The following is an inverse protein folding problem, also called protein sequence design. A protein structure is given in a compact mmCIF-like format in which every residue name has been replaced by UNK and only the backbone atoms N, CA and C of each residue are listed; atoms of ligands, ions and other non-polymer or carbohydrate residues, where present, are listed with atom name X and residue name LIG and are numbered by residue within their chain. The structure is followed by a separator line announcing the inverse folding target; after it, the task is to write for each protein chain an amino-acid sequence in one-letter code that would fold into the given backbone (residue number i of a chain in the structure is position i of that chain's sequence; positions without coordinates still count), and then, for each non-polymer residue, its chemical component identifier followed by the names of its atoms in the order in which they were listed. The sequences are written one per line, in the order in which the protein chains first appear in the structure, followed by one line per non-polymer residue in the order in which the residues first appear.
data_IF_870020024483
#
_entry.id   IF_870020024483
#
_cell.length_a   1.000
_cell.length_b   1.000
_cell.length_c   1.000
_cell.angle_alpha   90.00
_cell.angle_beta   90.00
_cell.angle_gamma   90.00
#
_symmetry.space_group_name_H-M   'P 1'
#
loop_
_entity.id
_entity.type
_entity.pdbx_description
1 polymer ?
#
# COMPACT_ATOMS: atom_id res chain seq x y z
N UNK A 1 -5.35 12.59 -37.13
CA UNK A 1 -4.93 12.81 -35.05
C UNK A 1 -4.06 13.72 -34.68
N UNK A 2 -4.33 14.02 -33.40
CA UNK A 2 -4.06 15.18 -32.82
C UNK A 2 -2.63 15.09 -32.25
N UNK A 3 -1.76 16.24 -32.19
CA UNK A 3 -0.45 15.87 -31.83
C UNK A 3 -0.28 15.29 -30.50
N UNK A 4 -1.03 15.85 -29.32
CA UNK A 4 -1.17 15.36 -28.35
C UNK A 4 -1.08 13.73 -27.89
N UNK A 5 -1.97 13.36 -28.95
CA UNK A 5 -2.42 11.75 -28.93
C UNK A 5 -1.13 11.14 -29.48
N UNK A 6 -0.98 11.17 -30.28
CA UNK A 6 0.70 10.82 -30.61
C UNK A 6 1.80 11.01 -29.61
N UNK A 7 1.84 12.26 -29.61
CA UNK A 7 3.22 12.61 -28.68
C UNK A 7 2.84 11.51 -27.12
N UNK A 8 1.72 11.83 -26.54
CA UNK A 8 1.32 10.34 -25.64
C UNK A 8 1.45 9.10 -25.97
N UNK A 9 1.27 8.98 -26.90
CA UNK A 9 1.37 7.20 -27.55
C UNK A 9 3.10 7.17 -27.75
N UNK A 10 4.06 8.09 -28.00
CA UNK A 10 5.40 7.83 -27.84
C UNK A 10 5.76 7.49 -26.56
N UNK A 11 5.18 8.35 -25.83
CA UNK A 11 5.74 8.01 -24.64
C UNK A 11 5.45 6.70 -23.60
N UNK A 12 4.09 6.47 -24.30
CA UNK A 12 3.74 5.13 -23.91
C UNK A 12 4.22 3.84 -24.30
N UNK A 13 4.99 3.76 -25.74
CA UNK A 13 5.82 3.27 -26.58
C UNK A 13 7.23 2.39 -25.91
N UNK A 14 7.54 4.21 -25.17
CA UNK A 14 8.81 3.64 -25.07
C UNK A 14 9.27 3.81 -23.70
N UNK A 15 9.59 2.54 -23.05
CA UNK A 15 10.03 2.29 -21.76
C UNK A 15 11.78 3.00 -21.77
N UNK A 16 11.83 3.54 -20.75
CA UNK A 16 12.86 3.93 -20.21
C UNK A 16 13.77 2.64 -19.34
N UNK A 17 13.22 1.95 -18.90
CA UNK A 17 14.25 0.89 -18.13
C UNK A 17 13.11 -0.60 -19.01
N UNK A 18 13.96 -1.47 -19.28
CA UNK A 18 13.53 -2.85 -19.69
C UNK A 18 14.26 -3.69 -18.80
N UNK A 19 13.65 -5.31 -18.97
CA UNK A 19 14.09 -6.29 -18.47
C UNK A 19 14.37 -6.19 -16.68
N UNK A 20 13.25 -5.78 -16.19
CA UNK A 20 13.94 -6.07 -14.74
C UNK A 20 13.77 -7.18 -14.10
N UNK A 21 14.57 -7.25 -13.10
CA UNK A 21 14.99 -8.52 -12.46
C UNK A 21 15.25 -8.51 -10.80
N UNK A 22 14.64 -8.91 -10.06
CA UNK A 22 14.72 -8.57 -8.62
C UNK A 22 15.59 -10.18 -8.22
N UNK A 23 16.73 -10.15 -7.30
CA UNK A 23 17.35 -11.47 -6.69
C UNK A 23 17.64 -10.95 -5.20
N UNK A 24 17.30 -12.11 -4.53
CA UNK A 24 17.34 -11.85 -2.68
C UNK A 24 18.47 -12.61 -2.33
N UNK A 25 19.16 -11.69 -1.75
CA UNK A 25 20.51 -12.53 -0.72
C UNK A 25 20.70 -12.84 0.67
N UNK A 26 19.71 -13.69 1.03
CA UNK A 26 19.08 -13.22 2.04
C UNK A 26 20.02 -15.19 2.91
N UNK A 27 20.55 -14.80 4.13
CA UNK A 27 20.94 -15.81 5.55
C UNK A 27 20.41 -17.22 5.05
N UNK A 28 20.81 -18.24 5.57
CA UNK A 28 20.42 -19.55 5.37
C UNK A 28 19.61 -19.62 6.25
N UNK A 29 17.96 -19.85 5.80
CA UNK A 29 16.61 -19.94 7.43
C UNK A 29 15.59 -18.77 6.98
N UNK A 30 16.34 -17.85 5.92
CA UNK A 30 15.35 -16.73 5.60
C UNK A 30 15.07 -16.83 4.21
N UNK A 31 13.97 -16.64 4.36
CA UNK A 31 12.90 -16.92 2.22
C UNK A 31 12.08 -15.31 2.37
N UNK A 32 12.71 -14.94 0.88
CA UNK A 32 11.50 -13.92 0.75
C UNK A 32 10.40 -14.21 -0.30
N UNK A 33 9.38 -14.22 -0.29
CA UNK A 33 7.86 -14.14 -1.32
C UNK A 33 8.12 -13.07 -1.68
N UNK A 34 7.53 -12.84 -2.76
CA UNK A 34 7.54 -11.44 -3.27
C UNK A 34 6.03 -11.45 -3.35
N UNK A 35 4.97 -10.09 -3.09
CA UNK A 35 3.83 -10.33 -2.93
C UNK A 35 2.51 -9.04 -3.80
N UNK A 36 3.81 -8.92 -4.74
CA UNK A 36 3.45 -7.90 -5.93
C UNK A 36 3.90 -8.51 -7.10
N UNK A 37 2.60 -8.22 -8.47
CA UNK A 37 3.20 -9.00 -9.69
C UNK A 37 4.72 -7.95 -10.40
N UNK A 38 4.95 -9.33 -11.12
CA UNK A 38 6.21 -9.22 -11.64
C UNK A 38 6.09 -7.62 -12.43
N UNK A 39 7.31 -6.88 -11.99
CA UNK A 39 7.43 -5.69 -12.83
C UNK A 39 8.53 -6.10 -13.96
N UNK A 40 7.76 -5.46 -15.31
CA UNK A 40 8.52 -5.74 -16.38
C UNK A 40 9.55 -4.83 -17.59
N UNK A 41 8.87 -3.82 -17.48
CA UNK A 41 9.25 -2.19 -17.87
C UNK A 41 9.11 -1.13 -16.65
N UNK A 42 9.61 -0.09 -17.16
CA UNK A 42 9.50 1.13 -16.49
C UNK A 42 9.35 2.07 -17.53
N UNK A 43 8.39 3.32 -17.40
CA UNK A 43 8.27 4.85 -18.29
C UNK A 43 8.93 5.91 -17.31
N UNK A 44 9.46 6.75 -18.33
CA UNK A 44 9.74 7.74 -17.89
C UNK A 44 9.08 8.86 -16.71
N UNK A 45 9.17 8.78 -15.71
CA UNK A 45 8.31 9.38 -14.25
C UNK A 45 7.28 8.53 -13.89
N UNK A 46 7.22 7.15 -14.23
CA UNK A 46 6.47 6.27 -13.16
C UNK A 46 7.30 5.30 -12.23
N UNK A 47 6.66 5.50 -11.15
CA UNK A 47 6.88 4.77 -9.95
C UNK A 47 6.40 3.48 -9.57
N UNK A 48 7.61 2.30 -9.14
CA UNK A 48 7.30 1.41 -9.59
C UNK A 48 7.12 0.71 -7.78
N UNK A 49 6.28 -0.60 -6.81
CA UNK A 49 6.76 -0.39 -5.77
C UNK A 49 6.20 -1.92 -5.54
N UNK A 50 7.31 -2.66 -5.04
CA UNK A 50 7.52 -4.47 -4.54
C UNK A 50 7.42 -4.80 -3.47
N UNK A 51 6.13 -5.53 -2.92
CA UNK A 51 6.16 -6.03 -1.36
C UNK A 51 6.68 -7.50 -1.29
N UNK A 52 7.74 -7.48 -0.85
CA UNK A 52 8.12 -8.74 -0.19
C UNK A 52 8.03 -9.60 1.22
N UNK A 53 7.51 -10.41 1.35
CA UNK A 53 7.23 -11.13 2.84
C UNK A 53 8.90 -11.65 3.40
N UNK A 54 9.23 -11.51 3.94
CA UNK A 54 10.10 -11.76 4.74
C UNK A 54 10.01 -13.17 6.13
N UNK A 55 10.42 -14.03 5.76
CA UNK A 55 9.74 -15.39 6.13
C UNK A 55 10.80 -16.27 6.85
N UNK A 56 11.09 -16.57 8.26
CA UNK A 56 11.83 -17.47 8.76
C UNK A 56 13.19 -16.42 10.10
N UNK A 57 13.65 -17.61 11.07
CA UNK A 57 14.69 -16.97 11.94
C UNK A 57 15.86 -16.66 11.81
N UNK A 58 16.69 -15.66 11.86
CA UNK A 58 17.68 -15.27 11.58
C UNK A 58 18.55 -15.19 12.82
N UNK A 59 19.62 -16.56 13.30
CA UNK A 59 20.26 -16.61 14.25
C UNK A 59 21.45 -15.67 14.58
N UNK A 60 22.24 -15.49 13.10
CA UNK A 60 23.21 -15.08 13.28
C UNK A 60 23.85 -14.27 12.31
N UNK A 61 22.80 -13.54 11.12
CA UNK A 61 23.42 -13.04 10.40
C UNK A 61 22.08 -12.21 10.57
N UNK A 62 22.52 -10.43 10.52
CA UNK A 62 21.91 -9.27 10.59
C UNK A 62 21.17 -8.75 9.50
N UNK A 63 22.05 -8.62 8.40
CA UNK A 63 21.93 -8.42 6.83
C UNK A 63 21.17 -9.32 5.86
N UNK A 64 19.99 -8.43 5.22
CA UNK A 64 19.85 -9.12 3.68
C UNK A 64 20.58 -8.40 2.94
N UNK A 65 20.51 -8.66 1.68
CA UNK A 65 20.76 -7.86 0.42
C UNK A 65 19.51 -8.31 -1.18
N UNK A 66 18.90 -6.95 -1.47
CA UNK A 66 18.56 -7.08 -3.05
C UNK A 66 19.32 -6.67 -3.77
N UNK A 67 19.13 -7.06 -5.16
CA UNK A 67 19.50 -7.25 -6.30
C UNK A 67 19.04 -6.65 -7.09
N UNK A 68 18.84 -5.30 -7.99
CA UNK A 68 17.78 -5.05 -9.02
C UNK A 68 18.95 -4.99 -10.03
N UNK A 69 18.63 -5.66 -11.41
CA UNK A 69 19.22 -5.44 -12.29
C UNK A 69 18.02 -5.33 -13.30
N UNK A 70 18.08 -4.78 -14.54
CA UNK A 70 17.97 -3.94 -15.73
C UNK A 70 18.35 -3.57 -16.47
N UNK A 71 17.35 -2.92 -17.70
CA UNK A 71 18.45 -2.39 -18.72
C UNK A 71 17.78 -0.90 -18.77
N UNK A 72 19.07 0.33 -18.95
CA UNK A 72 18.72 1.36 -19.27
C UNK A 72 19.13 1.82 -20.41
N UNK A 73 18.28 2.37 -21.23
CA UNK A 73 18.77 2.92 -22.69
C UNK A 73 19.03 1.47 -23.65
N UNK A 74 18.76 0.04 -23.35
CA UNK A 74 19.79 -0.94 -23.97
C UNK A 74 20.66 -0.72 -22.90
N UNK A 75 21.14 -0.46 -22.13
CA UNK A 75 22.60 -1.00 -20.80
C UNK A 75 22.21 -1.73 -20.24
N UNK A 76 22.81 -2.99 -19.86
CA UNK A 76 22.74 -3.29 -18.49
C UNK A 76 22.98 -2.63 -17.38
N UNK A 77 22.46 -2.55 -16.18
CA UNK A 77 22.45 -2.10 -14.79
C UNK A 77 22.04 -2.93 -13.80
N UNK A 78 22.76 -2.36 -12.85
CA UNK A 78 22.43 -3.66 -11.55
C UNK A 78 22.68 -2.12 -10.29
N UNK A 79 21.80 -2.68 -9.45
CA UNK A 79 21.78 -1.31 -8.15
C UNK A 79 21.45 -2.68 -6.91
N UNK A 80 22.50 -2.86 -6.04
CA UNK A 80 22.39 -3.66 -4.51
C UNK A 80 21.78 -2.69 -3.46
N UNK A 81 21.53 -2.88 -2.68
CA UNK A 81 20.45 -2.63 -1.34
C UNK A 81 20.89 -3.57 -0.55
N UNK A 82 21.26 -3.10 0.52
CA UNK A 82 21.35 -3.61 1.82
C UNK A 82 21.00 -3.18 2.65
N UNK A 83 20.00 -3.80 3.37
CA UNK A 83 18.91 -4.10 4.68
C UNK A 83 19.00 -5.18 5.79
N UNK A 84 18.81 -4.24 6.97
CA UNK A 84 18.86 -5.51 8.71
C UNK A 84 17.42 -6.08 8.17
N UNK A 85 17.71 -7.00 8.74
CA UNK A 85 16.49 -7.71 9.08
C UNK A 85 16.11 -7.96 10.62
N UNK A 86 17.19 -7.03 11.23
CA UNK A 86 15.91 -6.57 12.29
C UNK A 86 14.51 -6.08 12.32
N UNK A 87 13.78 -6.74 13.00
CA UNK A 87 12.08 -5.56 12.85
C UNK A 87 12.34 -4.29 13.10
N UNK A 88 12.33 -3.27 12.56
CA UNK A 88 12.02 -1.68 13.15
C UNK A 88 11.20 -1.63 14.12
N UNK A 89 11.16 -1.31 15.17
CA UNK A 89 10.47 -1.22 16.50
C UNK A 89 9.20 -0.48 16.54
N UNK A 90 8.91 0.68 15.34
CA UNK A 90 7.88 1.35 15.66
C UNK A 90 7.73 1.82 13.77
N UNK A 91 7.85 0.94 13.07
CA UNK A 91 7.53 1.01 11.27
C UNK A 91 6.18 1.01 11.18
N UNK A 92 4.89 1.19 11.99
CA UNK A 92 3.96 0.84 12.44
C UNK A 92 3.38 -0.19 11.68
N UNK A 93 1.70 -0.46 11.35
CA UNK A 93 1.50 -1.55 10.41
C UNK A 93 0.58 -1.08 9.05
N UNK A 94 1.30 0.31 8.53
CA UNK A 94 0.98 0.60 7.42
C UNK A 94 1.69 0.20 6.57
N UNK A 95 2.79 0.00 6.06
CA UNK A 95 3.29 -0.76 5.39
C UNK A 95 3.07 -2.33 5.55
N UNK A 96 2.96 -2.59 6.34
CA UNK A 96 2.09 -3.75 6.28
C UNK A 96 0.49 -4.57 6.10
N UNK A 97 -0.23 -3.25 6.20
CA UNK A 97 -1.54 -3.23 5.47
C UNK A 97 -1.41 -3.11 3.96
N UNK A 98 -0.41 -2.08 3.39
CA UNK A 98 -0.39 -1.79 2.00
C UNK A 98 0.22 -3.14 1.50
N UNK A 99 1.45 -3.96 1.67
CA UNK A 99 1.44 -5.64 1.24
C UNK A 99 0.18 -6.08 1.40
N UNK A 100 -0.50 -6.58 2.68
CA UNK A 100 -1.61 -7.03 2.35
C UNK A 100 -2.71 -6.55 1.22
N UNK A 101 -2.93 -5.35 1.46
CA UNK A 101 -3.59 -4.90 0.47
C UNK A 101 -3.18 -5.30 -1.47
N UNK A 102 -1.96 -5.01 -1.66
CA UNK A 102 -2.10 -5.81 -2.52
C UNK A 102 -1.81 -6.78 -3.32
N UNK A 103 -1.26 -7.89 -2.04
CA UNK A 103 -1.85 -9.18 -2.09
C UNK A 103 -3.25 -9.66 -2.48
N UNK A 104 -4.20 -9.24 -1.70
CA UNK A 104 -5.59 -9.17 -2.11
C UNK A 104 -6.35 -8.66 -3.26
N UNK A 105 -5.80 -7.87 -3.70
CA UNK A 105 -6.01 -7.54 -5.01
C UNK A 105 -5.30 -8.35 -5.79
N UNK A 106 -4.30 -8.79 -5.92
CA UNK A 106 -3.81 -9.54 -6.68
C UNK A 106 -4.65 -11.30 -6.76
N UNK A 107 -4.87 -11.65 -5.53
CA UNK A 107 -5.81 -12.64 -5.52
C UNK A 107 -6.93 -12.94 -6.11
N UNK A 108 -7.40 -11.77 -5.90
CA UNK A 108 -9.41 -11.13 -6.39
C UNK A 108 -8.93 -10.92 -8.09
N UNK A 109 -8.00 -10.40 -8.81
CA UNK A 109 -8.18 -10.77 -9.83
C UNK A 109 -8.26 -11.86 -10.45
N UNK A 110 -6.72 -12.65 -10.04
CA UNK A 110 -6.74 -14.20 -10.40
C UNK A 110 -8.01 -14.57 -10.35
N UNK A 111 -8.87 -14.74 -9.58
CA UNK A 111 -9.99 -15.40 -9.08
C UNK A 111 -11.55 -15.23 -10.36
N UNK A 112 -10.70 -13.52 -11.06
CA UNK A 112 -11.97 -13.34 -12.55
C UNK A 112 -11.89 -14.18 -13.39
N UNK A 113 -10.35 -14.61 -13.70
CA UNK A 113 -10.01 -15.35 -15.10
C UNK A 113 -10.22 -16.85 -14.63
N UNK A 114 -10.31 -17.56 -13.55
CA UNK A 114 -10.40 -18.99 -13.81
C UNK A 114 -11.67 -19.58 -13.01
N UNK A 115 -13.06 -19.72 -13.56
CA UNK A 115 -14.53 -19.86 -13.37
C UNK A 115 -14.53 -21.01 -12.48
N UNK A 116 -14.24 -22.42 -12.53
CA UNK A 116 -14.82 -23.23 -12.31
C UNK A 116 -14.34 -23.89 -10.53
N UNK A 117 -12.97 -23.74 -10.10
CA UNK A 117 -12.53 -24.92 -8.97
C UNK A 117 -11.77 -24.22 -7.81
N UNK A 118 -11.09 -23.12 -8.03
CA UNK A 118 -10.22 -22.22 -7.15
C UNK A 118 -10.84 -21.41 -6.59
N UNK A 119 -12.01 -21.02 -6.56
CA UNK A 119 -12.66 -19.99 -5.61
C UNK A 119 -12.41 -20.20 -4.10
N UNK A 120 -13.21 -21.47 -3.85
CA UNK A 120 -13.34 -21.36 -2.18
C UNK A 120 -11.98 -21.63 -1.45
N UNK A 121 -10.77 -21.92 -2.18
CA UNK A 121 -9.51 -21.93 -1.49
C UNK A 121 -9.09 -20.51 -1.30
N UNK A 122 -9.27 -19.58 -3.09
CA UNK A 122 -8.53 -18.25 -2.97
C UNK A 122 -9.34 -17.21 -1.74
N UNK A 123 -10.87 -17.28 -2.01
CA UNK A 123 -11.80 -16.96 -0.67
C UNK A 123 -11.67 -17.51 0.34
N UNK A 124 -10.96 -18.39 1.03
CA UNK A 124 -10.17 -19.03 2.56
C UNK A 124 -9.17 -17.94 2.80
N UNK A 125 -8.40 -18.07 1.68
CA UNK A 125 -7.41 -17.21 1.66
C UNK A 125 -6.90 -15.87 2.38
N UNK A 126 -7.97 -14.94 1.47
CA UNK A 126 -8.30 -13.91 1.44
C UNK A 126 -9.15 -13.19 2.47
N UNK A 127 -10.00 -13.85 3.09
CA UNK A 127 -10.85 -13.41 4.08
C UNK A 127 -9.50 -13.42 5.53
N UNK A 128 -9.17 -14.96 5.52
CA UNK A 128 -7.87 -14.91 6.72
C UNK A 128 -6.67 -13.53 6.22
N UNK A 129 -6.10 -13.19 5.32
CA UNK A 129 -5.28 -12.41 5.00
C UNK A 129 -6.42 -11.21 5.88
N UNK A 130 -7.75 -10.89 4.93
CA UNK A 130 -7.89 -9.22 5.33
C UNK A 130 -8.46 -9.35 7.17
N UNK A 131 -8.70 -10.27 7.33
CA UNK A 131 -8.99 -10.66 9.03
C UNK A 131 -7.49 -10.42 9.76
N UNK A 132 -6.60 -10.50 9.11
CA UNK A 132 -5.28 -10.80 10.02
C UNK A 132 -4.34 -9.41 9.76
N UNK A 133 -4.98 -8.41 8.58
CA UNK A 133 -4.12 -7.27 8.26
C UNK A 133 -5.06 -6.14 8.54
N UNK A 134 -5.97 -6.81 9.35
CA UNK A 134 -7.63 -5.28 9.40
C UNK A 134 -7.55 -4.75 7.96
N UNK A 135 -7.26 -4.66 7.06
CA UNK A 135 -7.76 -4.44 5.58
C UNK A 135 -8.80 -5.45 5.12
N UNK A 136 -9.88 -4.27 4.43
CA UNK A 136 -11.24 -4.28 3.76
C UNK A 136 -10.90 -5.96 1.96
N UNK A 137 -11.38 -6.29 2.21
CA UNK A 137 -11.62 -7.56 0.74
C UNK A 137 -13.17 -7.08 0.42
N UNK A 138 -13.07 -7.90 -1.49
CA UNK A 138 -14.63 -8.04 -1.44
C UNK A 138 -15.37 -8.81 -0.61
N UNK A 139 -14.89 -9.79 0.30
CA UNK A 139 -15.34 -11.02 1.03
C UNK A 139 -15.75 -10.58 2.42
N UNK A 140 -14.93 -9.47 2.85
CA UNK A 140 -15.04 -9.05 4.36
C UNK A 140 -15.66 -7.45 4.37
N UNK A 141 -16.05 -7.05 5.60
CA UNK A 141 -16.66 -5.79 6.19
C UNK A 141 -16.25 -5.66 7.43
N UNK A 142 -15.78 -4.36 7.75
CA UNK A 142 -16.12 -3.95 9.12
C UNK A 142 -17.23 -3.52 9.28
N UNK A 143 -17.52 -3.85 10.96
CA UNK A 143 -18.79 -3.67 11.42
C UNK A 143 -18.54 -2.73 12.55
N UNK A 144 -19.25 -1.92 12.72
CA UNK A 144 -19.22 -0.88 13.96
C UNK A 144 -19.92 -1.51 15.17
N UNK A 145 -19.06 -1.36 16.50
CA UNK A 145 -19.70 -1.80 17.57
C UNK A 145 -20.02 -1.18 18.56
N UNK A 146 -21.31 -0.60 19.13
CA UNK A 146 -20.91 0.07 20.54
C UNK A 146 -20.30 -0.13 21.66
N UNK A 147 -19.17 0.21 22.14
CA UNK A 147 -18.43 0.24 22.79
C UNK A 147 -18.88 -0.31 24.30
N UNK A 148 -19.64 0.44 24.63
CA UNK A 148 -20.49 0.36 25.82
C UNK A 148 -21.50 -1.04 26.26
N UNK A 149 -22.34 -1.61 24.65
CA UNK A 149 -22.72 -2.28 25.05
C UNK A 149 -22.77 -3.63 24.06
N UNK A 150 -21.80 -3.62 23.40
CA UNK A 150 -21.03 -4.54 22.65
C UNK A 150 -21.73 -5.16 21.71
N UNK A 151 -22.72 -4.49 20.86
CA UNK A 151 -24.01 -4.94 20.56
C UNK A 151 -23.45 -4.38 19.23
N UNK A 152 -23.50 -4.98 17.76
CA UNK A 152 -23.27 -4.19 16.48
C UNK A 152 -24.14 -3.35 16.23
N UNK A 153 -24.21 -2.45 15.69
CA UNK A 153 -24.80 -1.75 14.99
C UNK A 153 -25.86 -1.87 13.72
N UNK A 154 -27.19 -2.65 14.33
CA UNK A 154 -28.28 -3.12 13.19
C UNK A 154 -28.59 -1.81 12.40
N UNK A 155 -28.34 -1.32 11.43
CA UNK A 155 -29.49 -0.39 10.43
C UNK A 155 -28.66 -0.01 9.21
N UNK A 156 -29.10 0.46 8.31
CA UNK A 156 -27.75 1.39 7.39
C UNK A 156 -27.20 2.71 7.78
N UNK A 157 -26.28 2.47 7.00
CA UNK A 157 -25.11 3.66 7.73
C UNK A 157 -26.13 4.93 7.12
N UNK A 158 -26.13 6.07 8.49
CA UNK A 158 -26.84 6.78 7.66
C UNK A 158 -25.56 8.03 8.00
N UNK A 159 -25.87 9.03 6.52
CA UNK A 159 -24.48 9.87 6.04
C UNK A 159 -24.92 11.07 7.56
N UNK A 160 -23.65 11.15 8.43
CA UNK A 160 -23.67 12.57 9.48
C UNK A 160 -22.66 13.07 8.69
N UNK A 161 -23.42 14.41 8.65
CA UNK A 161 -22.20 15.62 8.45
C UNK A 161 -21.36 15.98 9.52
N UNK A 162 -20.22 15.45 9.78
CA UNK A 162 -19.73 16.33 10.84
C UNK A 162 -19.11 17.29 10.45
N UNK A 163 -19.42 18.84 11.23
CA UNK A 163 -18.56 20.06 10.69
C UNK A 163 -17.18 19.63 11.23
N UNK A 164 -16.36 19.57 9.83
CA UNK A 164 -15.02 20.29 9.90
C UNK A 164 -14.93 21.25 10.61
N UNK A 165 -14.21 20.72 11.76
CA UNK A 165 -13.83 22.92 11.94
C UNK A 165 -12.70 23.14 11.07
N UNK A 166 -13.05 24.10 10.38
CA UNK A 166 -12.62 25.05 9.66
C UNK A 166 -11.26 25.20 10.13
N UNK A 167 -10.64 24.51 10.80
CA UNK A 167 -9.04 25.47 11.43
C UNK A 167 -8.69 26.99 10.11
N UNK A 168 -9.01 28.26 10.71
CA UNK A 168 -9.26 29.31 9.80
C UNK A 168 -7.66 29.79 9.21
N UNK A 169 -7.22 29.22 8.05
CA UNK A 169 -6.42 29.79 7.21
C UNK A 169 -6.67 30.87 6.56
N UNK A 170 -6.91 31.75 6.41
CA UNK A 170 -6.90 33.05 6.06
C UNK A 170 -6.78 32.82 4.61
N UNK A 171 -8.01 33.14 3.67
CA UNK A 171 -8.23 33.22 2.47
C UNK A 171 -7.14 34.20 1.65
N UNK A 172 -5.79 33.64 1.37
CA UNK A 172 -5.46 34.12 -0.10
C UNK A 172 -6.22 33.19 -1.09
N UNK A 173 -6.51 34.41 -1.98
CA UNK A 173 -7.29 33.21 -3.06
C UNK A 173 -6.31 32.40 -3.90
N UNK A 174 -7.38 31.37 -4.07
CA UNK A 174 -6.64 30.47 -5.51
C UNK A 174 -8.31 29.72 -5.65
N UNK A 175 -8.82 30.21 -6.94
CA UNK A 175 -9.90 29.63 -7.57
C UNK A 175 -9.13 28.46 -8.14
N UNK A 176 -8.67 27.44 -7.84
CA UNK A 176 -8.88 25.92 -8.75
C UNK A 176 -9.44 24.82 -7.58
N UNK A 177 -10.72 24.04 -8.37
CA UNK A 177 -10.98 23.02 -7.87
C UNK A 177 -10.12 21.90 -7.41
N UNK A 178 -9.64 21.88 -6.16
CA UNK A 178 -8.62 20.71 -5.74
C UNK A 178 -9.19 19.17 -5.98
N UNK A 179 -9.39 18.40 -7.27
CA UNK A 179 -9.37 16.75 -7.19
C UNK A 179 -7.82 16.67 -6.22
N UNK A 180 -8.44 15.59 -5.28
CA UNK A 180 -7.15 15.22 -4.19
C UNK A 180 -6.49 14.17 -5.01
N UNK A 181 -5.40 15.16 -5.80
CA UNK A 181 -4.43 14.14 -6.35
C UNK A 181 -3.55 14.12 -5.18
N UNK A 182 -2.75 12.28 -5.21
CA UNK A 182 -2.23 12.19 -3.96
C UNK A 182 -0.42 12.44 -4.02
N UNK A 183 -0.33 13.37 -4.39
CA UNK A 183 1.27 13.38 -4.73
C UNK A 183 2.33 14.10 -2.95
N UNK A 184 2.78 13.46 -2.68
CA UNK A 184 3.52 13.30 -1.50
C UNK A 184 5.07 14.03 -2.11
N UNK A 185 4.99 15.45 -2.35
CA UNK A 185 6.15 16.05 -2.35
C UNK A 185 6.92 16.49 -1.21
N UNK A 186 8.21 15.65 -0.87
CA UNK A 186 8.57 15.99 0.43
C UNK A 186 9.95 16.88 0.83
N UNK A 187 9.80 18.22 1.50
CA UNK A 187 10.86 19.36 1.40
C UNK A 187 11.03 19.03 2.97
N UNK A 188 12.66 18.76 3.56
CA UNK A 188 13.49 19.14 5.18
C UNK A 188 12.86 20.78 4.90
N UNK A 189 12.19 21.10 6.55
CA UNK A 189 12.75 21.76 7.09
C UNK A 189 12.48 22.02 8.71
N UNK A 190 13.15 22.34 9.46
CA UNK A 190 12.83 21.74 11.21
C UNK A 190 12.31 22.99 12.12
N UNK A 191 11.50 22.82 12.95
CA UNK A 191 11.37 23.02 14.52
C UNK A 191 9.58 22.94 14.84
N UNK A 192 10.01 22.49 15.95
CA UNK A 192 8.54 21.75 16.73
C UNK A 192 7.17 22.87 17.30
N UNK A 193 6.62 23.11 15.90
CA UNK A 193 5.11 23.48 16.76
C UNK A 193 3.77 22.24 17.68
N UNK A 194 3.82 22.96 18.37
CA UNK A 194 2.77 22.14 19.33
C UNK A 194 1.93 21.40 19.13
N UNK A 195 2.01 19.84 18.90
CA UNK A 195 0.74 19.21 18.29
C UNK A 195 -0.48 20.28 19.14
N UNK A 196 -1.21 20.79 18.72
CA UNK A 196 -2.47 20.93 19.07
C UNK A 196 -3.57 19.81 18.98
N UNK A 197 -3.20 18.55 19.48
CA UNK A 197 -3.70 17.54 19.39
C UNK A 197 -4.97 17.80 19.59
N UNK A 198 -6.01 18.20 18.74
CA UNK A 198 -7.57 18.05 18.68
C UNK A 198 -7.60 17.55 19.57
N UNK A 199 -8.26 17.43 20.85
CA UNK A 199 -9.05 16.44 21.70
C UNK A 199 -9.96 16.04 21.21
N UNK A 200 -10.62 15.48 20.17
CA UNK A 200 -11.50 14.23 19.74
C UNK A 200 -11.89 14.33 21.55
N UNK A 201 -12.96 14.84 21.68
CA UNK A 201 -14.05 14.95 22.33
C UNK A 201 -14.22 12.62 22.47
N UNK A 202 -13.72 12.76 23.58
CA UNK A 202 -13.63 11.45 23.77
C UNK A 202 -15.56 10.87 24.00
N UNK A 203 -16.12 11.04 23.05
CA UNK A 203 -17.39 10.88 23.24
C UNK A 203 -17.94 10.00 21.95
N UNK A 204 -17.14 9.29 21.08
CA UNK A 204 -17.16 8.07 20.51
C UNK A 204 -16.98 6.57 21.43
N UNK A 205 -18.08 6.12 21.80
CA UNK A 205 -18.57 5.13 22.24
C UNK A 205 -18.42 3.82 21.05
N UNK A 206 -17.33 4.07 20.47
CA UNK A 206 -17.48 3.41 18.65
C UNK A 206 -16.22 2.54 18.72
N UNK A 207 -16.13 1.36 18.70
CA UNK A 207 -15.26 0.38 18.43
C UNK A 207 -15.52 -0.36 16.59
N UNK A 208 -14.48 -0.60 16.31
CA UNK A 208 -14.64 -1.30 15.14
C UNK A 208 -14.22 -2.92 15.38
N UNK A 209 -14.74 -3.84 14.30
CA UNK A 209 -14.36 -5.38 14.62
C UNK A 209 -14.39 -5.51 13.07
N UNK A 210 -13.43 -5.99 12.52
CA UNK A 210 -13.27 -6.87 11.56
C UNK A 210 -13.81 -8.43 11.09
N UNK A 211 -14.71 -8.91 10.33
CA UNK A 211 -15.27 -10.16 10.32
C UNK A 211 -15.23 -10.36 9.29
#
# INVERSE_FOLDING_TARGET
MQPKVIQSLRFALQPAVEDISITWDLPKRVTATVLSPPITSMFQGQRSLVYAQLTGQSSKATEGSVTVKYSLAGRPSQNQLHFSLKPAEDTGLTVHRLAARTLIRSLEMEDRDDRRKSDARVKKKVVQLSVQSGVSSSFTAFIAVNKASGKAIQGPLVRRNVPTAMCYMRPQACSSVVYCDLSMECEDDFEPMELCVPQCLESSNEGICSV
#
